data_IF_413304069716
#
_entry.id   IF_413304069716
#
_cell.length_a   1.000
_cell.length_b   1.000
_cell.length_c   1.000
_cell.angle_alpha   90.00
_cell.angle_beta   90.00
_cell.angle_gamma   90.00
#
_symmetry.space_group_name_H-M   'P 1'
#
loop_
_entity.id
_entity.type
_entity.pdbx_description
1 polymer ?
#
# COMPACT_ATOMS: atom_id res chain seq x y z
N UNK A 1 -38.54 10.08 -24.87
CA UNK A 1 -37.65 11.08 -24.89
C UNK A 1 -37.01 10.50 -23.17
N UNK A 2 -35.50 10.94 -23.11
CA UNK A 2 -35.02 10.50 -21.46
C UNK A 2 -35.51 11.70 -20.93
N UNK A 3 -36.18 10.84 -19.76
CA UNK A 3 -35.99 12.05 -18.38
C UNK A 3 -34.69 12.26 -17.60
N UNK A 4 -33.80 13.24 -17.68
CA UNK A 4 -32.26 13.63 -16.80
C UNK A 4 -33.05 13.74 -15.81
N UNK A 5 -33.17 13.28 -14.36
CA UNK A 5 -33.00 13.48 -13.00
C UNK A 5 -31.88 13.94 -12.61
N UNK A 6 -31.37 14.97 -11.76
CA UNK A 6 -30.42 14.58 -11.10
C UNK A 6 -29.92 13.90 -10.38
N UNK A 7 -30.67 13.69 -9.20
CA UNK A 7 -30.48 12.58 -8.48
C UNK A 7 -32.08 11.28 -8.60
N UNK A 8 -31.54 10.13 -8.17
CA UNK A 8 -32.77 9.33 -8.18
C UNK A 8 -32.57 8.48 -7.05
N UNK A 9 -34.10 8.71 -6.23
CA UNK A 9 -33.86 8.33 -5.18
C UNK A 9 -35.07 7.20 -5.20
N UNK A 10 -34.43 5.73 -4.53
CA UNK A 10 -35.39 4.96 -4.12
C UNK A 10 -35.71 4.32 -2.51
N UNK A 11 -36.52 4.40 -2.83
CA UNK A 11 -37.10 4.41 -1.22
C UNK A 11 -37.66 3.28 -0.77
N UNK A 12 -37.44 1.87 -1.34
CA UNK A 12 -38.48 0.51 -1.70
C UNK A 12 -36.95 -0.41 -2.06
N UNK A 13 -37.31 -1.56 -2.05
CA UNK A 13 -36.62 -2.66 -2.52
C UNK A 13 -36.86 -2.63 -4.16
N UNK A 14 -35.31 -1.97 -4.77
CA UNK A 14 -35.48 -1.96 -6.35
C UNK A 14 -34.97 -3.20 -6.87
N UNK A 15 -36.06 -3.99 -7.33
CA UNK A 15 -35.96 -5.19 -8.00
C UNK A 15 -35.79 -4.52 -9.61
N UNK A 16 -34.59 -5.07 -10.08
CA UNK A 16 -34.53 -5.01 -11.87
C UNK A 16 -33.96 -3.70 -12.38
N UNK A 17 -33.29 -2.99 -11.53
CA UNK A 17 -32.01 -1.76 -11.48
C UNK A 17 -31.45 -2.18 -12.84
N UNK A 18 -31.70 -1.41 -14.01
CA UNK A 18 -31.04 -2.29 -15.36
C UNK A 18 -30.46 -0.46 -15.71
N UNK A 19 -28.70 -0.24 -15.59
CA UNK A 19 -28.45 0.73 -16.16
C UNK A 19 -28.38 0.35 -17.88
N UNK A 20 -28.25 0.95 -18.66
CA UNK A 20 -27.72 0.85 -20.12
C UNK A 20 -26.54 1.65 -20.10
N UNK A 21 -25.97 2.04 -19.00
CA UNK A 21 -24.03 2.90 -19.00
C UNK A 21 -23.71 2.43 -17.23
N UNK A 22 -22.53 2.92 -17.15
CA UNK A 22 -22.23 2.27 -15.95
C UNK A 22 -22.14 3.47 -14.69
N UNK A 23 -22.29 3.11 -13.53
CA UNK A 23 -22.79 3.55 -12.09
C UNK A 23 -20.86 4.37 -11.76
N UNK A 24 -21.51 6.11 -12.03
CA UNK A 24 -20.49 6.96 -11.81
C UNK A 24 -20.17 6.83 -10.33
N UNK A 25 -19.41 7.25 -9.27
CA UNK A 25 -18.49 7.55 -8.45
C UNK A 25 -18.20 9.09 -7.67
N UNK A 26 -18.34 10.10 -7.14
CA UNK A 26 -17.88 11.16 -7.23
C UNK A 26 -16.60 11.34 -6.76
N UNK A 27 -16.00 12.07 -7.15
CA UNK A 27 -14.80 12.85 -7.17
C UNK A 27 -14.02 12.98 -5.81
N UNK A 28 -15.09 12.88 -4.87
CA UNK A 28 -14.86 13.16 -3.72
C UNK A 28 -15.97 12.09 -2.83
N UNK A 29 -15.43 11.34 -1.89
CA UNK A 29 -16.38 10.28 -1.40
C UNK A 29 -17.69 10.78 -0.89
N UNK A 30 -18.42 9.83 -0.83
CA UNK A 30 -20.11 10.32 -0.37
C UNK A 30 -20.12 10.07 0.28
N UNK A 31 -19.34 10.07 1.98
CA UNK A 31 -19.65 9.34 3.18
C UNK A 31 -21.55 8.62 3.41
N UNK A 32 -21.07 7.39 3.47
CA UNK A 32 -21.94 6.79 4.63
C UNK A 32 -21.86 5.56 5.63
N UNK A 33 -22.99 5.96 6.70
CA UNK A 33 -22.45 5.10 8.45
C UNK A 33 -23.39 3.88 7.53
N UNK A 34 -24.30 3.48 6.64
CA UNK A 34 -24.87 2.38 7.04
C UNK A 34 -23.84 1.15 5.69
N UNK A 35 -23.62 0.09 6.76
CA UNK A 35 -22.89 -0.97 6.60
C UNK A 35 -23.49 -1.53 5.42
N UNK A 36 -24.61 -1.24 4.64
CA UNK A 36 -25.33 -2.13 3.26
C UNK A 36 -24.74 -1.13 2.64
N UNK A 37 -24.40 0.29 2.15
CA UNK A 37 -24.04 0.92 1.18
C UNK A 37 -22.41 1.06 1.12
N UNK A 38 -22.32 0.68 -0.70
CA UNK A 38 -20.90 1.18 -1.07
C UNK A 38 -20.85 2.89 -1.33
N UNK A 39 -20.00 3.53 -0.77
CA UNK A 39 -20.06 4.91 -0.97
C UNK A 39 -19.12 5.51 -1.37
N UNK A 40 -18.27 4.84 -1.91
CA UNK A 40 -16.69 4.99 -2.63
C UNK A 40 -16.40 3.87 -3.85
N UNK A 41 -15.62 4.48 -4.67
CA UNK A 41 -15.10 4.09 -5.38
C UNK A 41 -13.87 4.84 -6.26
N UNK A 42 -12.91 4.61 -6.23
CA UNK A 42 -11.19 5.66 -6.49
C UNK A 42 -10.67 4.55 -7.25
N UNK A 43 -9.71 5.41 -8.35
CA UNK A 43 -8.79 4.45 -9.05
C UNK A 43 -7.55 5.45 -9.46
N UNK A 44 -6.79 5.26 -9.39
CA UNK A 44 -5.70 5.80 -9.67
C UNK A 44 -3.93 5.96 -9.61
N UNK A 45 -3.22 6.76 -10.00
CA UNK A 45 -1.75 6.12 -9.96
C UNK A 45 -1.28 7.01 -8.39
N UNK A 46 0.02 6.17 -8.14
CA UNK A 46 0.68 7.11 -6.72
C UNK A 46 2.00 6.99 -6.71
N UNK A 47 2.99 7.43 -6.16
CA UNK A 47 4.54 7.85 -6.79
C UNK A 47 4.83 7.37 -5.18
N UNK A 48 4.80 5.73 -5.46
CA UNK A 48 5.74 5.23 -3.78
C UNK A 48 7.23 5.90 -3.73
N UNK A 49 7.35 5.84 -2.31
CA UNK A 49 8.65 6.69 -1.98
C UNK A 49 9.37 5.83 -1.06
N UNK A 50 10.53 5.45 -1.20
CA UNK A 50 11.76 4.69 -0.10
C UNK A 50 11.75 6.14 0.76
N UNK A 51 11.79 5.88 2.04
CA UNK A 51 12.04 6.76 3.21
C UNK A 51 12.75 5.88 4.46
N UNK A 52 13.27 6.69 5.34
CA UNK A 52 13.70 6.11 6.82
C UNK A 52 12.91 6.67 7.74
N UNK A 53 12.44 6.14 9.14
CA UNK A 53 11.73 6.71 9.85
C UNK A 53 12.19 7.78 10.83
N UNK A 54 13.13 7.96 10.92
CA UNK A 54 14.01 9.20 11.26
C UNK A 54 15.24 10.28 10.59
N UNK A 55 15.30 10.10 9.87
CA UNK A 55 16.38 11.08 9.18
C UNK A 55 16.20 10.66 7.53
N UNK A 56 15.66 10.94 6.54
CA UNK A 56 15.18 10.46 4.82
C UNK A 56 16.54 10.22 4.43
N UNK A 57 16.39 9.31 3.54
CA UNK A 57 18.06 8.85 2.56
C UNK A 57 18.03 10.18 1.58
N UNK A 58 18.90 9.70 1.15
CA UNK A 58 19.27 11.01 -0.38
C UNK A 58 19.25 9.77 -1.07
N UNK A 59 18.18 10.07 -2.11
CA UNK A 59 17.65 8.47 -3.26
C UNK A 59 17.68 8.49 -4.67
N UNK A 60 18.26 8.51 -5.62
CA UNK A 60 17.24 8.36 -6.98
C UNK A 60 17.06 7.31 -7.20
N UNK A 61 16.14 6.97 -8.24
CA UNK A 61 15.04 5.91 -8.59
C UNK A 61 15.50 5.57 -10.14
N UNK A 62 15.30 4.65 -10.71
CA UNK A 62 15.25 4.12 -12.02
C UNK A 62 13.78 3.89 -12.64
N UNK A 63 12.89 3.96 -11.64
CA UNK A 63 11.56 3.88 -11.59
C UNK A 63 10.70 3.70 -10.36
N UNK A 64 9.27 4.66 -10.69
CA UNK A 64 8.88 4.99 -9.14
C UNK A 64 7.37 4.81 -9.46
N UNK A 65 6.44 3.80 -9.50
CA UNK A 65 5.53 3.62 -10.19
C UNK A 65 4.38 2.98 -9.53
N UNK A 66 3.41 3.24 -8.86
CA UNK A 66 2.22 3.24 -8.06
C UNK A 66 0.78 3.03 -8.61
N UNK A 67 -0.35 2.20 -8.57
CA UNK A 67 -1.74 2.16 -8.95
C UNK A 67 -2.36 2.01 -7.50
N UNK A 68 -3.44 2.41 -7.35
CA UNK A 68 -4.43 2.10 -6.52
C UNK A 68 -5.73 1.56 -6.93
N UNK A 69 -6.92 0.72 -6.23
CA UNK A 69 -8.03 0.92 -6.14
C UNK A 69 -8.38 0.71 -4.74
N UNK A 70 -9.50 1.78 -4.67
CA UNK A 70 -10.65 2.02 -3.64
C UNK A 70 -11.92 1.48 -3.81
N UNK A 71 -12.52 0.82 -2.53
CA UNK A 71 -13.59 0.34 -2.84
C UNK A 71 -14.52 0.45 -1.56
N UNK A 72 -14.94 0.83 -1.35
CA UNK A 72 -15.54 1.58 0.30
C UNK A 72 -14.72 1.94 1.30
N UNK A 73 -13.88 1.43 2.50
CA UNK A 73 -12.86 2.01 2.93
C UNK A 73 -11.46 0.71 2.50
N UNK A 74 -11.80 0.07 1.53
CA UNK A 74 -10.75 -0.88 1.34
C UNK A 74 -9.88 -0.62 0.10
N UNK A 75 -8.42 0.02 0.45
CA UNK A 75 -7.96 0.05 -0.74
C UNK A 75 -6.81 -1.04 -1.05
N UNK A 76 -6.66 -1.37 -2.63
CA UNK A 76 -5.30 -2.03 -3.27
C UNK A 76 -4.79 -1.20 -3.57
N UNK A 77 -2.97 -1.09 -3.26
CA UNK A 77 -2.31 0.23 -4.25
C UNK A 77 -1.03 -1.16 -4.18
N UNK A 78 -0.74 -1.21 -5.29
CA UNK A 78 0.54 -2.16 -5.91
C UNK A 78 1.05 -1.09 -6.60
N UNK A 79 2.69 -1.57 -6.52
CA UNK A 79 3.85 -0.12 -6.38
C UNK A 79 5.17 -1.38 -7.08
N UNK A 80 6.14 -0.38 -7.82
CA UNK A 80 7.20 -1.02 -8.36
C UNK A 80 8.23 0.01 -8.48
N UNK A 81 9.45 -0.03 -7.38
CA UNK A 81 10.71 0.86 -7.43
C UNK A 81 11.67 0.18 -7.60
N UNK A 82 12.36 0.57 -8.09
CA UNK A 82 14.49 0.35 -8.54
C UNK A 82 14.75 1.55 -7.80
N UNK A 83 15.92 1.81 -6.98
CA UNK A 83 16.48 2.47 -6.45
C UNK A 83 17.66 2.66 -7.60
N UNK A 84 18.14 3.82 -8.26
CA UNK A 84 19.47 3.70 -9.15
C UNK A 84 20.76 4.48 -8.32
N UNK A 85 20.26 4.85 -7.46
CA UNK A 85 22.06 5.18 -7.04
C UNK A 85 20.78 5.96 -5.37
N UNK A 86 22.24 5.41 -4.22
CA UNK A 86 21.94 5.94 -2.65
C UNK A 86 23.07 6.95 -2.78
N UNK A 87 23.35 8.36 -2.31
CA UNK A 87 24.25 9.10 -1.83
C UNK A 87 24.75 9.33 -0.29
N UNK A 88 23.25 9.05 0.58
CA UNK A 88 23.10 8.97 1.93
C UNK A 88 21.87 8.25 2.48
N UNK A 89 22.12 7.24 3.37
CA UNK A 89 21.01 6.37 3.91
C UNK A 89 20.46 6.64 4.57
N UNK A 90 20.61 7.54 5.31
CA UNK A 90 19.57 8.54 6.46
C UNK A 90 19.53 7.05 7.78
N UNK A 91 18.60 7.32 9.07
CA UNK A 91 18.38 6.77 9.97
C UNK A 91 16.75 6.29 10.19
N UNK A 92 16.90 5.08 11.14
CA UNK A 92 15.60 4.74 11.72
C UNK A 92 15.15 3.29 10.88
N UNK A 93 13.91 3.19 10.73
CA UNK A 93 13.68 1.89 9.49
C UNK A 93 13.03 2.40 8.56
N UNK A 94 13.50 1.25 7.58
CA UNK A 94 12.98 1.46 6.66
C UNK A 94 11.77 1.44 5.82
N UNK A 95 10.78 2.50 4.94
CA UNK A 95 9.77 2.89 4.79
C UNK A 95 8.98 2.86 3.46
N UNK A 96 8.14 2.37 3.08
CA UNK A 96 7.43 2.89 1.58
C UNK A 96 6.69 3.42 2.13
N UNK A 97 6.73 4.71 1.61
CA UNK A 97 5.69 5.76 2.22
C UNK A 97 4.99 6.55 0.54
N UNK A 98 4.26 7.83 0.99
CA UNK A 98 3.18 8.22 -0.58
C UNK A 98 2.04 7.33 -0.29
N UNK A 99 1.83 6.52 0.66
CA UNK A 99 -0.06 5.49 0.48
C UNK A 99 -0.69 6.65 -0.11
N UNK A 100 -1.29 5.53 -0.97
CA UNK A 100 -2.28 6.63 -1.65
C UNK A 100 -3.40 7.58 -0.86
N UNK A 101 -3.73 6.80 0.49
CA UNK A 101 -4.46 7.26 1.20
C UNK A 101 -3.89 6.54 3.06
N UNK A 102 -4.13 7.52 4.31
CA UNK A 102 -3.52 6.86 5.32
C UNK A 102 -4.56 5.31 6.25
N UNK A 103 -4.15 4.91 6.47
CA UNK A 103 -4.87 3.41 7.21
C UNK A 103 -5.91 4.30 8.04
N UNK A 104 -6.42 2.92 8.25
CA UNK A 104 -7.43 3.51 9.46
C UNK A 104 -7.04 3.61 11.05
N UNK A 105 -7.52 4.44 11.53
CA UNK A 105 -7.30 4.62 13.22
C UNK A 105 -8.13 3.20 13.97
N UNK A 106 -8.19 2.28 13.44
CA UNK A 106 -8.97 1.27 13.98
C UNK A 106 -9.01 0.08 13.26
N UNK A 107 -8.79 -1.31 13.70
CA UNK A 107 -7.82 -2.50 13.10
C UNK A 107 -6.29 -2.04 12.60
N UNK A 108 -6.04 -3.31 12.87
CA UNK A 108 -4.58 -3.32 12.48
C UNK A 108 -4.40 -3.49 10.59
N UNK A 109 -4.04 -2.77 9.83
CA UNK A 109 -4.36 -2.80 8.58
C UNK A 109 -3.08 -4.06 8.08
N UNK A 110 -3.45 -5.21 8.44
CA UNK A 110 -2.17 -6.54 8.07
C UNK A 110 -2.98 -6.96 6.48
N UNK A 111 -2.65 -5.89 5.94
CA UNK A 111 -2.42 -6.41 4.33
C UNK A 111 -1.22 -7.23 4.10
N UNK A 112 -1.58 -8.79 3.83
CA UNK A 112 -0.41 -9.44 3.78
C UNK A 112 -0.05 -9.32 2.17
N UNK A 113 1.36 -8.81 1.76
CA UNK A 113 1.98 -8.25 0.56
C UNK A 113 2.87 -9.95 0.25
N UNK A 114 2.74 -9.59 -0.90
CA UNK A 114 4.02 -10.33 -1.90
C UNK A 114 4.96 -9.33 -1.74
N UNK A 115 6.22 -9.07 -1.65
CA UNK A 115 7.63 -7.98 -1.95
C UNK A 115 8.26 -9.20 -2.67
N UNK A 116 8.40 -9.39 -4.12
CA UNK A 116 9.70 -9.50 -4.83
C UNK A 116 10.54 -8.40 -4.80
N UNK A 117 11.81 -8.73 -4.52
CA UNK A 117 13.06 -8.48 -4.54
C UNK A 117 13.97 -8.96 -4.52
N UNK A 118 14.60 -8.31 -6.28
CA UNK A 118 15.75 -9.07 -7.09
C UNK A 118 17.30 -7.73 -6.62
N UNK A 119 18.03 -8.49 -5.21
CA UNK A 119 19.27 -8.17 -4.46
C UNK A 119 20.15 -9.01 -5.76
N UNK A 120 21.58 -8.23 -5.60
CA UNK A 120 23.27 -8.63 -6.22
C UNK A 120 23.45 -9.16 -5.76
N UNK A 121 23.79 -10.41 -5.68
CA UNK A 121 24.45 -12.15 -4.95
C UNK A 121 25.82 -11.53 -4.42
N UNK A 122 26.61 -10.30 -4.35
CA UNK A 122 27.69 -9.97 -4.32
C UNK A 122 28.15 -9.72 -3.01
N UNK A 123 27.28 -9.82 -1.78
CA UNK A 123 27.16 -9.42 -0.55
C UNK A 123 26.81 -10.01 0.55
N UNK A 124 27.88 -11.10 0.86
CA UNK A 124 27.18 -11.90 2.45
C UNK A 124 26.19 -12.75 2.66
N UNK A 125 26.24 -13.58 3.23
CA UNK A 125 25.66 -14.94 3.92
C UNK A 125 24.42 -14.92 4.82
N UNK A 126 23.15 -14.80 4.91
CA UNK A 126 22.40 -15.35 5.53
C UNK A 126 20.92 -14.80 4.78
N UNK A 127 19.75 -15.64 5.02
CA UNK A 127 18.53 -16.00 4.62
C UNK A 127 17.76 -14.57 4.95
N UNK A 128 18.40 -13.29 4.91
CA UNK A 128 18.34 -11.77 5.46
C UNK A 128 17.78 -10.81 4.28
N UNK A 129 18.27 -10.84 3.06
CA UNK A 129 18.48 -9.75 2.13
C UNK A 129 17.44 -8.91 1.61
N UNK A 130 16.36 -9.30 1.83
CA UNK A 130 15.13 -8.95 0.76
C UNK A 130 13.68 -8.57 2.13
N UNK A 131 13.08 -7.77 1.83
CA UNK A 131 11.69 -7.67 2.76
C UNK A 131 10.79 -8.55 2.07
N UNK A 132 10.08 -8.88 3.35
CA UNK A 132 9.50 -10.22 2.91
C UNK A 132 7.84 -9.75 3.29
N UNK A 133 7.93 -8.85 3.81
CA UNK A 133 6.33 -7.91 4.38
C UNK A 133 6.40 -6.38 3.99
N UNK A 134 5.47 -5.82 4.33
CA UNK A 134 5.23 -4.23 5.09
C UNK A 134 4.46 -4.27 5.96
N UNK A 135 4.36 -3.68 6.89
CA UNK A 135 3.78 -3.47 8.17
C UNK A 135 3.34 -2.23 8.47
N UNK A 136 2.32 -1.77 7.96
CA UNK A 136 0.83 -0.95 8.51
C UNK A 136 0.52 -0.58 9.39
N UNK A 137 1.21 0.68 10.08
CA UNK A 137 0.46 0.99 11.58
C UNK A 137 -0.96 1.97 11.10
N UNK A 138 -1.25 1.85 12.25
CA UNK A 138 -2.87 2.60 12.06
C UNK A 138 -2.64 4.14 12.12
N UNK A 139 -3.34 4.78 11.55
CA UNK A 139 -3.46 6.03 11.11
C UNK A 139 -2.20 6.67 10.67
N UNK A 140 -1.55 5.78 9.58
CA UNK A 140 -0.63 6.13 8.75
C UNK A 140 -0.58 6.21 7.27
N UNK A 141 0.58 6.82 6.56
CA UNK A 141 0.53 6.85 5.14
C UNK A 141 2.03 6.15 4.87
N UNK A 142 2.65 5.94 5.72
CA UNK A 142 4.05 4.64 5.24
C UNK A 142 3.85 3.35 5.85
N UNK A 143 4.20 2.06 5.33
CA UNK A 143 4.32 0.79 6.21
C UNK A 143 6.06 0.82 6.30
N UNK A 144 6.15 0.01 6.95
CA UNK A 144 7.79 -0.40 7.47
C UNK A 144 7.83 -1.73 6.59
N UNK A 145 9.21 -1.82 5.66
CA UNK A 145 9.55 -2.66 5.42
C UNK A 145 10.22 -4.19 6.58
N UNK A 146 10.38 -4.84 6.36
CA UNK A 146 9.88 -6.21 7.57
C UNK A 146 11.41 -7.14 6.03
N UNK A 147 11.97 -7.54 7.03
CA UNK A 147 12.89 -8.63 6.64
C UNK A 147 12.70 -10.09 7.81
N UNK A 148 13.24 -11.61 6.98
CA UNK A 148 13.15 -12.45 7.88
C UNK A 148 13.67 -12.58 9.45
N UNK A 149 13.65 -13.24 10.13
CA UNK A 149 15.01 -12.83 11.43
C UNK A 149 15.62 -14.51 11.08
N UNK A 150 16.69 -13.88 10.59
CA UNK A 150 16.80 -15.78 10.24
C UNK A 150 18.15 -16.37 11.64
N UNK A 151 18.55 -15.04 12.41
CA UNK A 151 19.61 -15.35 13.42
C UNK A 151 18.71 -15.53 14.89
N UNK A 152 17.79 -16.11 15.19
CA UNK A 152 17.45 -16.08 16.62
C UNK A 152 17.39 -18.16 16.59
N UNK A 153 17.98 -18.11 17.13
CA UNK A 153 18.35 -20.26 17.62
C UNK A 153 16.96 -20.38 18.46
N UNK A 154 15.90 -20.95 17.77
CA UNK A 154 15.24 -21.90 18.37
C UNK A 154 13.97 -22.01 17.25
N UNK A 155 12.69 -22.46 17.30
CA UNK A 155 11.33 -22.75 16.56
C UNK A 155 10.80 -21.62 16.20
N UNK A 156 11.24 -21.20 14.89
CA UNK A 156 10.91 -20.35 14.12
C UNK A 156 9.33 -19.61 13.99
N UNK A 157 9.05 -19.92 14.98
CA UNK A 157 7.08 -19.29 14.49
C UNK A 157 6.87 -17.65 14.54
N UNK A 158 7.36 -17.20 13.33
CA UNK A 158 7.26 -15.97 12.97
C UNK A 158 7.71 -14.35 13.69
N UNK A 159 9.19 -15.04 13.98
CA UNK A 159 9.88 -13.46 14.52
C UNK A 159 9.73 -13.13 12.74
N UNK A 160 9.71 -11.72 13.05
CA UNK A 160 9.81 -10.54 11.82
C UNK A 160 10.40 -9.26 12.29
N UNK A 161 11.42 -8.78 11.84
CA UNK A 161 12.19 -7.71 11.81
C UNK A 161 11.89 -6.18 11.10
N UNK A 162 12.26 -5.38 11.03
CA UNK A 162 12.61 -4.69 10.27
C UNK A 162 13.60 -4.28 9.11
N UNK A 163 13.62 -4.20 7.80
CA UNK A 163 14.93 -4.48 7.12
C UNK A 163 15.70 -3.73 7.20
N UNK A 164 16.98 -4.19 7.55
CA UNK A 164 18.04 -3.49 8.16
C UNK A 164 19.11 -2.69 7.02
N UNK A 165 18.64 -3.09 5.55
CA UNK A 165 19.55 -2.27 4.48
C UNK A 165 18.46 -2.45 3.60
N UNK A 166 19.03 -1.54 2.34
CA UNK A 166 18.57 -1.26 0.94
C UNK A 166 19.62 -0.50 0.53
N UNK A 167 19.92 -1.24 -0.75
CA UNK A 167 20.94 -0.69 -1.92
C UNK A 167 20.86 -0.10 -2.75
N UNK A 168 22.28 0.22 -3.45
CA UNK A 168 21.94 1.20 -4.83
C UNK A 168 21.48 -0.67 -5.94
N UNK A 169 20.51 -0.26 -6.85
CA UNK A 169 20.28 -1.20 -7.54
C UNK A 169 18.66 -2.35 -7.17
N UNK A 170 18.47 -2.30 -5.92
CA UNK A 170 17.41 -3.12 -5.11
C UNK A 170 16.22 -2.79 -6.01
N UNK A 171 15.58 -3.34 -6.16
CA UNK A 171 13.92 -3.66 -6.74
C UNK A 171 12.96 -4.16 -6.05
N UNK A 172 11.85 -3.26 -5.73
CA UNK A 172 10.95 -4.03 -4.43
C UNK A 172 9.83 -3.45 -5.70
N UNK A 173 8.85 -4.70 -5.47
CA UNK A 173 7.33 -4.35 -6.38
C UNK A 173 6.15 -5.69 -5.45
N UNK A 174 5.57 -4.97 -5.17
CA UNK A 174 4.43 -5.76 -4.63
C UNK A 174 2.73 -5.06 -4.35
N UNK A 175 2.15 -5.61 -3.98
CA UNK A 175 0.67 -4.94 -3.34
C UNK A 175 0.38 -4.72 -1.46
N UNK A 176 0.24 -3.89 -1.38
CA UNK A 176 -0.34 -3.46 0.07
C UNK A 176 -1.89 -3.76 -0.04
N UNK A 177 -2.47 -4.15 0.94
CA UNK A 177 -4.10 -4.20 1.41
C UNK A 177 -4.55 -3.32 2.22
N UNK A 178 -5.24 -2.33 2.90
CA UNK A 178 -5.41 -2.09 4.17
C UNK A 178 -7.11 -1.11 4.35
N UNK A 179 -7.05 -1.25 5.17
CA UNK A 179 -8.10 0.05 5.30
C UNK A 179 -7.73 0.80 5.17
N UNK A 180 -8.26 2.51 4.98
CA UNK A 180 -8.20 3.36 4.94
C UNK A 180 -8.92 4.52 5.87
N UNK A 181 -8.70 5.23 6.75
CA UNK A 181 -8.89 6.71 7.11
C UNK A 181 -10.31 6.70 6.67
#
# INVERSE_FOLDING_TARGET
MPIYCGDLTVTGTATGITSSGNVAFPASQSASADANTLDDYEEGSWTPIINRSSSSPTLTYSHQTGWYRKIGSVCHAGFSVQVNNMSASGSGSWLLGGLPFASSSTGKGHGIITVTANHSSSSYGSDDAAPWALWLDNSSSAAVFKAWDADSSGLHRGQVQDLNSITSSDSFQGLIHYFTA
#
